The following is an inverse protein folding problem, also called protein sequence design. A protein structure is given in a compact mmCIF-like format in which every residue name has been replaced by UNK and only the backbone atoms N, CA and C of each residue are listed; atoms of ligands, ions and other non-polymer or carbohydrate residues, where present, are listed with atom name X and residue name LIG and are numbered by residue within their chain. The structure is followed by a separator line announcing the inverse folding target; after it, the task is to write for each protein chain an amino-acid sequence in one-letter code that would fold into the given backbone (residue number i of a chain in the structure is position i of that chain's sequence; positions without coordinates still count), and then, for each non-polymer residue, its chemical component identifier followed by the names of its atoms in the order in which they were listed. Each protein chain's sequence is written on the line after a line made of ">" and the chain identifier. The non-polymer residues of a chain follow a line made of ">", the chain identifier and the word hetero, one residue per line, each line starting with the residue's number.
data_IF_358844617929
#
_entry.id   IF_358844617929
#
_cell.length_a   1.000
_cell.length_b   1.000
_cell.length_c   1.000
_cell.angle_alpha   90.00
_cell.angle_beta   90.00
_cell.angle_gamma   90.00
#
_symmetry.space_group_name_H-M   'P 1'
#
loop_
_entity.id
_entity.type
_entity.pdbx_description
1 polymer ?
#
# COMPACT_ATOMS: atom_id res chain seq x y z
N UNK A 1 -3.42 5.16 -18.98
CA UNK A 1 -4.63 5.19 -19.50
C UNK A 1 -5.23 4.20 -20.42
N UNK A 2 -5.13 4.67 -21.64
CA UNK A 2 -5.71 3.99 -23.20
C UNK A 2 -5.63 2.49 -22.42
N UNK A 3 -4.77 1.47 -22.02
CA UNK A 3 -5.14 0.45 -21.87
C UNK A 3 -6.52 -0.19 -20.57
N UNK A 4 -6.33 0.61 -19.86
CA UNK A 4 -7.51 0.50 -18.95
C UNK A 4 -8.82 0.85 -19.49
N UNK A 5 -8.60 1.92 -20.17
CA UNK A 5 -10.11 2.19 -20.99
C UNK A 5 -10.22 1.21 -22.10
N UNK A 6 -9.69 0.79 -22.83
CA UNK A 6 -9.41 -0.66 -23.33
C UNK A 6 -10.18 -2.06 -22.64
N UNK A 7 -9.49 -1.48 -22.17
CA UNK A 7 -9.89 -2.47 -20.80
C UNK A 7 -11.87 -3.30 -20.42
N UNK A 8 -12.11 -1.35 -19.93
CA UNK A 8 -13.18 -1.36 -19.48
C UNK A 8 -14.52 -1.41 -20.60
N UNK A 9 -13.95 -0.88 -21.65
CA UNK A 9 -15.23 -1.15 -22.81
C UNK A 9 -14.95 -2.36 -23.23
N UNK A 10 -14.02 -3.36 -23.08
CA UNK A 10 -14.17 -4.75 -22.93
C UNK A 10 -14.76 -5.48 -22.12
N UNK A 11 -14.64 -5.28 -20.83
CA UNK A 11 -15.28 -5.68 -19.71
C UNK A 11 -16.28 -5.36 -19.71
N UNK A 12 -17.40 -4.27 -20.12
CA UNK A 12 -18.22 -3.52 -20.13
C UNK A 12 -19.60 -4.40 -21.40
N UNK A 13 -18.30 -4.91 -22.53
CA UNK A 13 -19.59 -5.99 -23.65
C UNK A 13 -19.39 -7.13 -23.08
N UNK A 14 -18.37 -7.64 -22.69
CA UNK A 14 -18.68 -9.10 -22.37
C UNK A 14 -19.24 -9.51 -20.93
N UNK A 15 -18.78 -8.38 -20.11
CA UNK A 15 -19.73 -8.84 -19.02
C UNK A 15 -18.64 -8.93 -17.76
N UNK A 16 -17.26 -8.81 -17.96
CA UNK A 16 -16.48 -9.53 -17.43
C UNK A 16 -15.62 -8.37 -16.33
N UNK A 17 -15.36 -9.31 -14.90
CA UNK A 17 -14.90 -8.71 -13.84
C UNK A 17 -13.80 -8.54 -14.09
N UNK A 18 -12.27 -7.18 -13.86
CA UNK A 18 -11.37 -7.31 -13.90
C UNK A 18 -10.82 -6.42 -12.53
N UNK A 19 -9.25 -6.25 -12.43
CA UNK A 19 -8.85 -5.77 -11.23
C UNK A 19 -7.51 -4.61 -11.26
N UNK A 20 -7.98 -3.79 -10.83
CA UNK A 20 -6.79 -2.64 -11.16
C UNK A 20 -5.58 -2.94 -9.29
N UNK A 21 -4.98 -3.43 -9.29
CA UNK A 21 -3.98 -3.08 -8.37
C UNK A 21 -2.32 -1.99 -8.36
N UNK A 22 -2.43 -1.19 -7.77
CA UNK A 22 -2.03 0.15 -7.40
C UNK A 22 -0.68 -0.46 -6.50
N UNK A 23 0.52 -0.62 -6.91
CA UNK A 23 1.68 -1.40 -5.63
C UNK A 23 2.77 -0.48 -5.54
N UNK A 24 3.05 0.20 -4.74
CA UNK A 24 4.11 1.14 -4.66
C UNK A 24 5.12 0.43 -3.53
N UNK A 25 6.38 0.49 -3.92
CA UNK A 25 7.83 0.12 -3.04
C UNK A 25 8.05 1.36 -1.78
N UNK A 26 7.64 -0.06 -0.89
CA UNK A 26 8.08 0.24 0.49
C UNK A 26 9.72 1.25 0.69
N UNK A 27 9.50 2.46 1.61
CA UNK A 27 10.50 3.12 1.33
C UNK A 27 12.07 3.21 0.76
N UNK A 28 11.48 3.86 -0.56
CA UNK A 28 12.33 3.59 -2.21
C UNK A 28 12.99 4.55 -1.89
N UNK A 29 12.25 5.60 -1.28
CA UNK A 29 12.68 6.83 -1.09
C UNK A 29 14.13 6.92 -0.10
N UNK A 30 14.35 6.35 1.06
CA UNK A 30 15.72 5.71 1.82
C UNK A 30 16.39 4.64 0.77
N UNK A 31 16.22 3.91 -0.06
CA UNK A 31 17.15 3.37 -1.03
C UNK A 31 17.99 4.65 -1.99
N UNK A 32 17.17 5.03 -2.29
CA UNK A 32 17.88 6.58 -2.82
C UNK A 32 18.62 7.17 -2.29
N UNK A 33 18.25 7.53 -1.29
CA UNK A 33 19.22 8.67 -0.45
C UNK A 33 20.02 7.60 0.36
N UNK A 34 20.11 6.20 -0.02
CA UNK A 34 21.54 5.50 0.82
C UNK A 34 22.51 5.35 0.07
N UNK A 35 21.62 4.35 -1.25
CA UNK A 35 22.35 3.61 -2.15
C UNK A 35 22.62 4.56 -3.49
N UNK A 36 22.19 6.01 -3.22
CA UNK A 36 22.21 6.55 -4.97
C UNK A 36 20.89 6.37 -5.91
N UNK A 37 20.66 6.77 -6.53
CA UNK A 37 19.57 6.50 -8.03
C UNK A 37 19.90 5.24 -8.68
N UNK A 38 20.96 5.21 -9.10
CA UNK A 38 21.74 3.86 -10.23
C UNK A 38 21.24 3.30 -9.54
N UNK A 39 21.56 2.40 -8.13
CA UNK A 39 21.01 1.36 -7.49
C UNK A 39 19.30 1.22 -7.51
N UNK A 40 18.34 2.40 -7.35
CA UNK A 40 17.17 2.75 -7.24
C UNK A 40 16.91 2.16 -8.03
N UNK A 41 16.80 2.30 -9.40
CA UNK A 41 16.69 1.97 -10.78
C UNK A 41 16.91 0.60 -11.40
N UNK A 42 18.17 -0.17 -10.44
CA UNK A 42 18.26 -1.19 -10.57
C UNK A 42 16.84 -2.59 -9.72
N UNK A 43 16.99 -1.41 -8.54
CA UNK A 43 15.88 -2.17 -7.57
C UNK A 43 14.32 -1.94 -8.55
N UNK A 44 14.06 -0.70 -9.37
CA UNK A 44 12.77 -0.66 -10.03
C UNK A 44 12.82 -1.77 -10.95
N UNK A 45 14.09 -1.85 -11.47
CA UNK A 45 13.95 -2.90 -12.93
C UNK A 45 13.84 -4.46 -12.43
N UNK A 46 14.47 -4.59 -11.48
CA UNK A 46 14.02 -5.99 -10.79
C UNK A 46 12.35 -5.87 -9.99
N UNK A 47 12.05 -5.24 -9.53
CA UNK A 47 10.70 -5.12 -9.20
C UNK A 47 9.85 -5.11 -10.45
N UNK A 48 9.66 -4.49 -11.87
CA UNK A 48 9.19 -4.26 -12.57
C UNK A 48 8.90 -6.21 -13.29
N UNK A 49 10.11 -6.58 -13.68
CA UNK A 49 10.53 -8.10 -13.42
C UNK A 49 9.45 -9.31 -12.63
N UNK A 50 9.74 -9.17 -11.34
CA UNK A 50 9.17 -9.73 -10.70
C UNK A 50 7.68 -9.69 -10.87
N UNK A 51 7.19 -8.25 -10.68
CA UNK A 51 5.68 -8.05 -11.25
C UNK A 51 4.93 -8.76 -12.31
N UNK A 52 5.83 -8.73 -13.56
CA UNK A 52 5.87 -9.52 -14.66
C UNK A 52 5.70 -10.69 -14.25
N UNK A 53 6.63 -11.30 -14.10
CA UNK A 53 6.57 -12.89 -13.93
C UNK A 53 5.49 -13.33 -12.87
N UNK A 54 5.01 -12.65 -11.89
CA UNK A 54 4.23 -13.09 -10.77
C UNK A 54 2.63 -12.69 -11.50
N UNK A 55 2.45 -12.13 -12.78
CA UNK A 55 1.33 -11.94 -13.54
C UNK A 55 1.29 -13.00 -14.89
N UNK A 56 0.13 -13.48 -15.57
CA UNK A 56 -0.57 -13.89 -16.87
C UNK A 56 -0.16 -12.87 -17.83
N UNK A 57 0.10 -13.21 -18.83
CA UNK A 57 0.78 -13.40 -20.05
C UNK A 57 -0.44 -11.94 -20.61
N UNK A 58 -1.75 -12.13 -20.22
CA UNK A 58 -2.78 -11.48 -20.85
C UNK A 58 -3.29 -10.26 -19.66
N UNK A 59 -2.18 -10.24 -18.59
CA UNK A 59 -2.63 -9.21 -17.59
C UNK A 59 -1.23 -8.30 -18.25
N UNK A 60 -1.84 -6.84 -17.67
CA UNK A 60 -0.57 -5.52 -18.30
C UNK A 60 0.00 -5.02 -16.62
N UNK A 61 1.35 -4.65 -17.17
CA UNK A 61 1.83 -4.13 -15.74
C UNK A 61 2.85 -3.64 -16.40
N UNK A 62 2.57 -2.22 -15.48
CA UNK A 62 2.95 -1.04 -16.24
C UNK A 62 3.64 0.24 -15.13
N UNK A 63 4.58 0.58 -15.26
CA UNK A 63 4.96 1.71 -14.32
C UNK A 63 4.16 2.79 -14.79
N UNK A 64 3.61 3.67 -13.27
CA UNK A 64 2.81 4.68 -13.30
C UNK A 64 3.62 6.02 -13.00
N UNK A 65 4.62 5.76 -11.96
CA UNK A 65 5.20 7.37 -11.89
C UNK A 65 6.65 6.59 -10.71
N UNK A 66 7.73 7.05 -10.74
CA UNK A 66 8.39 6.83 -9.27
C UNK A 66 8.86 5.54 -9.16
N UNK A 67 8.58 5.15 -7.94
CA UNK A 67 8.37 3.69 -7.23
C UNK A 67 6.83 3.35 -7.25
N UNK A 68 5.92 3.90 -7.97
CA UNK A 68 4.68 3.02 -8.05
C UNK A 68 4.70 1.94 -9.28
N UNK A 69 3.83 1.03 -9.69
CA UNK A 69 3.67 0.27 -10.60
C UNK A 69 1.88 0.13 -10.72
N UNK A 70 0.91 -0.21 -11.51
CA UNK A 70 -0.29 -0.34 -11.64
C UNK A 70 -0.34 -2.14 -12.39
N UNK A 71 -1.13 -2.73 -12.29
CA UNK A 71 -1.13 -4.05 -12.83
C UNK A 71 -2.81 -4.05 -13.03
N UNK A 72 -3.08 -4.71 -14.45
CA UNK A 72 -4.67 -4.98 -14.70
C UNK A 72 -4.59 -6.35 -14.90
N UNK A 73 -5.91 -7.07 -14.14
CA UNK A 73 -6.10 -8.42 -13.54
C UNK A 73 -7.30 -8.74 -14.44
N UNK A 74 -7.24 -9.26 -15.64
CA UNK A 74 -8.07 -9.46 -16.63
C UNK A 74 -9.21 -11.29 -16.62
N UNK A 75 -10.16 -10.75 -16.87
CA UNK A 75 -10.78 -12.29 -16.26
C UNK A 75 -10.90 -13.00 -15.71
N UNK A 76 -11.32 -11.97 -14.19
CA UNK A 76 -11.50 -12.89 -13.11
C UNK A 76 -12.80 -12.96 -12.62
N UNK A 77 -12.54 -14.28 -12.51
CA UNK A 77 -13.79 -15.40 -11.92
C UNK A 77 -14.04 -15.23 -10.34
N UNK A 78 -13.24 -14.95 -8.92
CA UNK A 78 -13.08 -15.36 -7.99
C UNK A 78 -12.43 -13.85 -7.53
N UNK A 79 -12.85 -12.83 -6.48
CA UNK A 79 -12.32 -11.94 -5.83
C UNK A 79 -10.57 -12.35 -5.47
N UNK A 80 -10.67 -13.64 -4.76
CA UNK A 80 -10.10 -14.59 -3.96
C UNK A 80 -8.76 -14.49 -4.40
N UNK A 81 -8.97 -14.88 -6.29
CA UNK A 81 -8.02 -14.60 -7.13
C UNK A 81 -6.78 -13.78 -7.18
N UNK A 82 -7.66 -12.69 -7.16
CA UNK A 82 -6.87 -11.64 -7.16
C UNK A 82 -6.00 -11.57 -5.65
N UNK A 83 -6.68 -11.77 -4.76
CA UNK A 83 -6.05 -11.51 -3.36
C UNK A 83 -4.70 -12.77 -2.81
N UNK A 84 -4.94 -13.62 -4.06
CA UNK A 84 -3.77 -14.97 -3.87
C UNK A 84 -2.43 -14.10 -5.16
N UNK A 85 -2.77 -13.70 -6.03
CA UNK A 85 -1.76 -12.66 -6.85
C UNK A 85 -1.18 -11.86 -5.58
N UNK A 86 -2.10 -10.86 -5.19
CA UNK A 86 -1.83 -9.77 -4.17
C UNK A 86 -0.53 -10.19 -3.13
N UNK A 87 -1.16 -11.48 -2.71
CA UNK A 87 -0.21 -12.31 -1.95
C UNK A 87 0.85 -12.83 -2.14
N UNK A 88 0.91 -13.07 -3.58
CA UNK A 88 1.93 -13.59 -4.02
C UNK A 88 3.11 -12.79 -4.73
N UNK A 89 2.95 -11.35 -4.92
CA UNK A 89 3.29 -10.14 -5.61
C UNK A 89 4.23 -10.17 -3.93
N UNK A 90 3.41 -9.74 -3.05
CA UNK A 90 4.31 -9.29 -1.62
C UNK A 90 5.50 -10.22 -1.31
N UNK A 91 5.33 -11.76 -1.75
CA UNK A 91 6.12 -12.35 -0.95
C UNK A 91 7.31 -12.70 -1.99
N UNK A 92 6.85 -12.57 -3.12
CA UNK A 92 7.74 -12.45 -4.13
C UNK A 92 9.27 -11.21 -4.31
N UNK A 93 8.41 -9.87 -3.97
CA UNK A 93 9.13 -8.75 -3.64
C UNK A 93 9.78 -8.94 -2.54
N UNK A 94 9.14 -9.10 -1.42
CA UNK A 94 10.08 -9.48 -0.12
C UNK A 94 11.43 -10.28 0.01
N UNK A 95 11.28 -11.67 -0.84
CA UNK A 95 12.26 -12.09 -1.17
C UNK A 95 13.86 -10.83 -1.68
N UNK A 96 14.82 -11.97 -0.77
CA UNK A 96 16.32 -11.04 -1.11
C UNK A 96 16.66 -10.92 -2.82
N UNK A 97 16.68 -9.51 -3.27
CA UNK A 97 16.93 -8.97 -4.83
C UNK A 97 18.93 -9.22 -4.72
N UNK A 98 19.26 -9.63 -5.62
CA UNK A 98 20.89 -9.73 -6.11
C UNK A 98 20.79 -7.82 -6.76
N UNK A 99 21.77 -7.63 -5.95
CA UNK A 99 22.25 -6.48 -6.65
C UNK A 99 23.92 -6.56 -6.91
N UNK A 100 24.25 -6.27 -8.34
CA UNK A 100 25.52 -6.21 -8.82
C UNK A 100 26.74 -6.48 -8.33
N UNK A 101 26.89 -5.73 -7.32
CA UNK A 101 28.19 -5.95 -6.33
C UNK A 101 28.05 -7.15 -5.16
N UNK A 102 27.26 -8.43 -5.59
CA UNK A 102 26.77 -9.48 -4.18
C UNK A 102 26.38 -8.96 -3.60
N UNK A 103 25.64 -7.72 -3.13
CA UNK A 103 24.91 -7.11 -2.37
C UNK A 103 23.52 -8.20 -2.56
N UNK A 104 22.34 -8.24 -1.47
CA UNK A 104 20.87 -8.80 -1.16
C UNK A 104 20.41 -7.41 -0.45
N UNK A 105 19.54 -7.11 -1.58
CA UNK A 105 18.53 -6.17 -0.83
C UNK A 105 17.02 -6.68 -0.57
N UNK A 106 16.32 -5.85 0.44
CA UNK A 106 15.33 -6.60 1.09
C UNK A 106 13.90 -5.87 0.90
N UNK A 107 13.24 -5.58 -0.02
CA UNK A 107 11.97 -4.55 -0.30
C UNK A 107 10.90 -5.07 -0.04
N UNK A 108 9.88 -4.00 0.44
CA UNK A 108 8.51 -5.04 0.15
C UNK A 108 7.95 -3.72 -0.66
N UNK A 109 6.83 -3.74 -0.46
CA UNK A 109 5.65 -3.25 -0.90
C UNK A 109 4.05 -3.08 -0.30
N UNK A 110 3.71 -2.14 -0.40
CA UNK A 110 2.40 -1.87 -0.56
C UNK A 110 1.43 -1.64 -1.44
N UNK A 111 0.05 -2.55 -1.79
CA UNK A 111 -0.90 -2.81 -2.73
C UNK A 111 -2.64 -2.30 -2.49
N UNK A 112 -3.03 -1.85 -3.36
CA UNK A 112 -4.08 -1.67 -3.11
C UNK A 112 -4.85 -1.80 -4.07
N UNK A 113 -6.05 -2.85 -3.80
CA UNK A 113 -6.61 -3.20 -5.05
C UNK A 113 -8.11 -2.54 -5.56
N UNK A 114 -8.63 -2.46 -6.39
CA UNK A 114 -10.00 -2.06 -6.88
C UNK A 114 -10.63 -2.91 -8.00
N UNK A 115 -11.79 -3.41 -7.81
CA UNK A 115 -12.64 -4.18 -8.92
C UNK A 115 -13.71 -3.50 -10.00
N UNK A 116 -13.44 -3.50 -10.90
CA UNK A 116 -14.77 -2.96 -11.67
C UNK A 116 -15.42 -4.12 -12.29
N UNK A 117 -16.48 -3.92 -12.09
CA UNK A 117 -17.21 -2.61 -12.12
C UNK A 117 -17.60 -2.27 -10.63
N UNK A 118 -17.47 -2.84 -9.64
CA UNK A 118 -18.47 -2.83 -8.54
C UNK A 118 -17.63 -1.53 -7.43
N UNK A 119 -16.49 -1.42 -7.73
CA UNK A 119 -15.95 -0.75 -6.97
C UNK A 119 -15.81 0.81 -8.18
N UNK A 120 -15.73 0.78 -9.64
CA UNK A 120 -16.13 1.86 -10.05
C UNK A 120 -16.22 1.86 -11.63
N UNK A 121 -16.80 2.11 -12.45
CA UNK A 121 -16.83 1.91 -13.78
C UNK A 121 -15.91 2.97 -14.74
N UNK A 122 -15.11 3.91 -13.92
CA UNK A 122 -14.31 4.76 -15.23
C UNK A 122 -12.56 4.64 -14.45
N UNK A 123 -11.30 4.40 -15.37
CA UNK A 123 -10.48 4.41 -15.63
C UNK A 123 -9.40 4.94 -14.03
N UNK A 124 -10.56 6.71 -14.35
CA UNK A 124 -9.38 7.31 -12.96
C UNK A 124 -10.32 7.08 -11.82
N UNK A 125 -11.55 6.29 -11.50
CA UNK A 125 -11.71 6.44 -10.13
C UNK A 125 -11.38 5.21 -9.85
N UNK A 126 -11.25 3.59 -10.66
CA UNK A 126 -10.37 2.30 -10.47
C UNK A 126 -9.54 2.89 -9.76
N UNK A 127 -8.08 3.68 -10.53
CA UNK A 127 -7.07 3.84 -10.03
C UNK A 127 -6.69 5.04 -8.81
N UNK A 128 -7.44 5.81 -8.66
CA UNK A 128 -7.96 6.55 -7.26
C UNK A 128 -8.55 5.18 -6.47
N UNK A 129 -8.93 4.85 -6.33
CA UNK A 129 -9.95 3.47 -5.55
C UNK A 129 -8.91 2.61 -4.99
N UNK A 130 -7.84 1.86 -6.04
CA UNK A 130 -6.51 1.50 -5.96
C UNK A 130 -5.29 2.26 -5.21
N UNK A 131 -5.26 3.20 -5.59
CA UNK A 131 -4.23 4.23 -4.51
C UNK A 131 -4.77 4.42 -3.02
N UNK A 132 -6.10 5.03 -2.58
CA UNK A 132 -6.61 4.90 -1.56
C UNK A 132 -6.61 3.74 -0.64
N UNK A 133 -6.71 2.83 -1.32
CA UNK A 133 -6.55 1.36 -0.72
C UNK A 133 -4.87 1.11 -0.78
N UNK A 134 -4.28 1.10 -1.24
CA UNK A 134 -2.54 1.12 -1.30
C UNK A 134 -2.03 1.69 0.21
N UNK A 135 -2.65 3.09 0.45
CA UNK A 135 -2.81 4.36 1.20
C UNK A 135 -2.60 3.84 2.71
N UNK A 136 -3.72 2.71 2.51
CA UNK A 136 -4.19 2.23 3.41
C UNK A 136 -3.56 1.05 3.80
N UNK A 137 -3.16 0.13 3.38
CA UNK A 137 -1.58 -0.82 2.98
C UNK A 137 -0.28 -0.55 4.03
N UNK A 138 0.03 1.12 3.53
CA UNK A 138 0.90 1.36 4.58
C UNK A 138 0.67 1.81 5.75
N UNK A 139 -0.52 2.36 5.98
CA UNK A 139 -0.99 2.61 7.30
C UNK A 139 -1.10 1.39 8.31
N UNK A 140 -1.34 0.10 7.45
CA UNK A 140 -1.41 -1.20 8.69
C UNK A 140 -0.05 -2.10 8.55
N UNK A 141 1.06 -1.10 8.44
CA UNK A 141 2.18 -1.53 9.02
C UNK A 141 3.13 -1.74 7.31
N UNK A 142 2.45 -1.71 6.41
CA UNK A 142 2.94 -1.88 4.82
C UNK A 142 3.28 -3.39 4.61
N UNK A 143 4.35 -4.06 3.47
CA UNK A 143 4.27 -5.17 2.99
C UNK A 143 3.25 -6.33 3.07
N UNK A 144 2.02 -5.52 2.53
CA UNK A 144 0.96 -5.96 2.72
C UNK A 144 -0.48 -5.71 1.63
N UNK A 145 -1.32 -6.23 1.40
CA UNK A 145 -2.44 -5.28 0.21
C UNK A 145 -3.68 -5.32 0.85
N UNK A 146 -4.37 -4.22 0.70
CA UNK A 146 -6.06 -3.75 0.92
C UNK A 146 -6.56 -3.78 -0.40
N UNK A 147 -7.89 -4.47 -0.20
CA UNK A 147 -9.35 -3.71 -0.91
C UNK A 147 -9.54 -2.17 -0.87
N UNK A 148 -10.02 -1.79 -2.04
CA UNK A 148 -10.85 -0.83 -1.69
C UNK A 148 -12.37 -0.65 -0.85
N UNK A 149 -12.17 -0.04 0.51
CA UNK A 149 -13.39 -0.03 0.60
C UNK A 149 -14.15 1.28 0.44
N UNK A 150 -15.43 1.46 0.61
CA UNK A 150 -15.95 2.88 0.38
C UNK A 150 -16.01 2.92 1.81
N UNK A 151 -15.28 4.21 1.96
CA UNK A 151 -15.76 4.91 2.96
C UNK A 151 -16.39 6.20 2.84
N UNK A 152 -17.15 6.50 4.02
CA UNK A 152 -18.16 7.81 3.94
C UNK A 152 -17.37 9.12 3.36
N UNK A 153 -17.73 9.75 2.41
CA UNK A 153 -16.92 10.90 1.77
C UNK A 153 -16.05 11.92 3.60
N UNK A 154 -17.82 11.79 3.92
CA UNK A 154 -17.56 12.58 5.16
C UNK A 154 -16.32 11.77 6.31
N UNK A 155 -15.50 10.66 6.39
CA UNK A 155 -14.28 10.25 6.84
C UNK A 155 -13.42 10.51 6.65
N UNK A 156 -12.91 10.94 4.98
CA UNK A 156 -11.78 10.86 4.78
C UNK A 156 -11.71 12.69 4.55
N UNK A 157 -13.11 13.57 4.52
CA UNK A 157 -12.43 15.03 5.58
C UNK A 157 -12.65 15.10 6.98
N UNK A 158 -13.23 13.99 7.41
CA UNK A 158 -13.18 14.18 9.00
C UNK A 158 -11.59 13.37 9.26
N UNK A 159 -10.93 12.82 8.55
CA UNK A 159 -9.44 12.39 9.08
C UNK A 159 -8.58 13.25 8.75
N UNK A 160 -8.65 13.96 7.69
CA UNK A 160 -7.59 15.41 6.94
C UNK A 160 -7.86 16.19 8.03
N UNK A 161 -8.91 16.57 8.42
CA UNK A 161 -9.40 17.67 9.94
C UNK A 161 -9.05 17.07 10.79
N UNK A 162 -8.89 16.30 11.14
CA UNK A 162 -8.38 15.34 12.63
C UNK A 162 -6.80 15.42 12.45
N UNK A 163 -6.11 14.74 11.46
CA UNK A 163 -4.74 15.10 11.03
C UNK A 163 -4.28 16.38 11.52
N UNK A 164 -4.80 17.75 10.90
CA UNK A 164 -4.93 18.74 10.88
C UNK A 164 -4.48 19.52 12.17
N UNK A 165 -5.68 18.99 12.74
CA UNK A 165 -5.92 19.23 14.56
C UNK A 165 -5.03 18.41 15.35
N UNK A 166 -4.39 17.56 15.14
CA UNK A 166 -3.30 16.75 15.54
C UNK A 166 -2.23 17.52 15.93
N UNK A 167 -1.34 17.86 14.18
CA UNK A 167 -0.43 18.58 14.06
C UNK A 167 -0.57 20.16 15.08
N UNK A 168 -1.93 20.39 14.96
CA UNK A 168 -2.21 22.10 15.50
C UNK A 168 -2.05 21.64 17.39
N UNK A 169 -2.61 20.90 17.82
CA UNK A 169 -2.34 20.50 18.94
C UNK A 169 -1.14 19.95 19.45
N UNK A 170 -0.37 19.24 18.52
CA UNK A 170 1.62 19.29 19.07
C UNK A 170 2.11 20.54 19.11
N UNK A 171 2.00 21.81 18.33
CA UNK A 171 2.52 22.78 18.11
C UNK A 171 2.22 23.40 19.26
N UNK A 172 1.18 23.61 19.77
CA UNK A 172 0.28 23.78 21.15
C UNK A 172 0.69 23.52 22.08
N UNK A 173 1.53 22.15 22.38
CA UNK A 173 1.62 21.91 24.04
C UNK A 173 0.59 21.27 24.32
N UNK A 174 -0.19 20.84 23.29
CA UNK A 174 -1.81 20.37 23.65
C UNK A 174 -2.12 18.73 24.15
N UNK A 175 -0.78 17.99 23.72
CA UNK A 175 -0.64 16.63 23.85
C UNK A 175 0.18 16.18 24.74
N UNK A 176 -0.43 15.58 25.51
CA UNK A 176 0.59 14.61 27.17
C UNK A 176 0.26 13.28 26.86
N UNK A 177 2.24 12.77 26.34
CA UNK A 177 2.34 11.29 26.83
C UNK A 177 1.81 10.92 28.07
N UNK A 178 1.33 10.12 28.46
CA UNK A 178 1.08 9.14 30.07
C UNK A 178 0.90 7.82 29.61
N UNK A 179 2.74 7.55 30.52
CA UNK A 179 3.50 6.14 30.34
C UNK A 179 2.81 5.31 31.57
N UNK A 180 2.34 4.50 30.99
CA UNK A 180 1.88 2.94 32.39
C UNK A 180 2.78 2.23 32.41
N UNK A 181 3.12 2.17 33.92
CA UNK A 181 4.03 1.21 34.38
C UNK A 181 3.47 -0.28 34.21
N UNK A 182 4.11 -1.19 33.95
CA UNK A 182 4.15 -2.57 33.80
C UNK A 182 4.86 -3.13 35.02
N UNK A 183 4.59 -3.63 35.71
CA UNK A 183 4.80 -4.00 37.35
C UNK A 183 4.97 -5.70 37.06
N UNK A 184 6.50 -6.49 37.50
CA UNK A 184 6.67 -7.73 37.68
C UNK A 184 5.90 -8.30 39.20
N UNK A 185 4.48 -9.41 38.95
CA UNK A 185 3.81 -9.22 39.77
C UNK A 185 4.48 -10.36 40.43
N UNK A 186 5.87 -10.56 40.40
CA UNK A 186 6.51 -11.38 41.69
C UNK A 186 7.31 -10.90 42.60
N UNK A 187 6.96 -8.90 42.44
CA UNK A 187 8.37 -8.49 42.83
C UNK A 187 7.71 -7.09 43.11
N UNK A 188 6.54 -6.32 42.41
CA UNK A 188 6.54 -4.74 42.26
C UNK A 188 7.30 -4.10 41.76
N UNK A 189 8.47 -4.70 41.09
CA UNK A 189 9.51 -3.65 40.44
C UNK A 189 9.09 -3.42 38.97
N UNK A 190 9.67 -2.48 38.47
CA UNK A 190 8.96 -1.61 37.26
C UNK A 190 10.17 -2.45 36.24
N UNK A 191 9.75 -2.96 35.63
CA UNK A 191 9.77 -3.93 34.20
C UNK A 191 10.07 -3.15 32.64
N UNK A 192 9.03 -2.16 32.38
CA UNK A 192 8.93 -1.69 31.29
C UNK A 192 7.59 -0.43 31.52
N UNK A 193 8.26 0.79 30.27
CA UNK A 193 6.82 1.26 30.58
C UNK A 193 6.46 1.33 29.09
N UNK A 194 5.26 0.79 28.91
CA UNK A 194 4.37 0.79 27.96
C UNK A 194 4.25 2.35 27.00
N UNK A 195 4.38 2.23 25.88
CA UNK A 195 3.92 3.75 24.82
C UNK A 195 2.53 4.34 25.40
N UNK A 196 2.96 5.66 25.08
CA UNK A 196 1.86 6.48 25.61
C UNK A 196 0.44 6.09 25.43
N UNK A 197 -0.89 5.95 26.13
CA UNK A 197 -2.12 5.80 26.29
C UNK A 197 -2.75 6.98 24.97
N UNK A 198 -3.80 7.01 24.36
CA UNK A 198 -4.37 8.38 23.18
C UNK A 198 -4.68 9.57 24.14
N UNK A 199 -4.52 10.52 23.58
CA UNK A 199 -4.71 12.12 24.24
C UNK A 199 -5.83 11.87 25.08
N UNK A 200 -5.86 12.82 26.36
CA UNK A 200 -7.03 12.97 26.86
C UNK A 200 -7.47 14.56 26.19
N UNK A 201 -8.62 14.77 25.50
CA UNK A 201 -9.49 15.85 25.05
C UNK A 201 -9.49 16.69 26.83
N UNK A 202 -8.78 17.72 26.19
CA UNK A 202 -9.90 19.04 27.50
C UNK A 202 -11.48 19.23 27.29
N UNK A 203 -11.67 19.33 28.33
CA UNK A 203 -13.10 19.78 28.74
C UNK A 203 -13.29 21.27 28.05
#
# INVERSE_FOLDING_TARGET
>A
NDRLDTTIKEAHRTGEMFAVLFVAVDRFKNINDSLGHGVGDEVLVAVSKRLRASVRASDTVARYAGDEFTLILRHIVQRDDVLRIADKVCRVLESALPLGDARELHITASIGISFYPDDAASAEKLLQHADVAMYSAKGMGRNTYQTYVAVPEESHQQRLALEAKLRQAERNGELRAYSQPQLRTATEAPVATEPPAPCAQPD
#
